data_IF_207479196797
#
_entry.id   IF_207479196797
#
_cell.length_a   1.000
_cell.length_b   1.000
_cell.length_c   1.000
_cell.angle_alpha   90.00
_cell.angle_beta   90.00
_cell.angle_gamma   90.00
#
_symmetry.space_group_name_H-M   'P 1'
#
loop_
_entity.id
_entity.type
_entity.pdbx_description
1 polymer ?
#
# COMPACT_ATOMS: atom_id res chain seq x y z
N UNK A 1 24.27 0.41 -8.40
CA UNK A 1 23.16 -0.78 -9.14
C UNK A 1 21.51 -0.85 -8.89
N UNK A 2 20.53 -1.15 -9.78
CA UNK A 2 19.27 -1.11 -9.80
C UNK A 2 18.69 -2.77 -9.28
N UNK A 3 19.52 -3.41 -9.51
CA UNK A 3 19.59 -4.64 -9.31
C UNK A 3 18.64 -5.77 -10.23
N UNK A 4 18.54 -4.63 -11.46
CA UNK A 4 17.52 -5.09 -12.62
C UNK A 4 18.66 -5.69 -13.73
N UNK A 5 18.74 -6.75 -13.74
CA UNK A 5 19.52 -7.60 -14.91
C UNK A 5 18.97 -7.52 -16.41
N UNK A 6 20.43 -7.13 -17.35
CA UNK A 6 19.56 -6.41 -18.63
C UNK A 6 18.87 -7.40 -19.01
N UNK A 7 17.70 -7.12 -20.27
CA UNK A 7 17.44 -8.05 -20.85
C UNK A 7 17.78 -7.99 -22.90
N UNK A 8 17.98 -9.52 -23.08
CA UNK A 8 18.31 -9.20 -24.50
C UNK A 8 17.24 -8.89 -25.41
N UNK A 9 17.03 -8.33 -26.41
CA UNK A 9 16.24 -7.87 -27.37
C UNK A 9 16.48 -9.34 -28.29
N UNK A 10 15.58 -9.82 -29.13
CA UNK A 10 15.56 -10.62 -29.97
C UNK A 10 16.22 -10.32 -31.17
N UNK A 11 17.12 -10.73 -31.59
CA UNK A 11 17.86 -10.34 -32.82
C UNK A 11 19.27 -9.59 -32.72
N UNK A 12 19.80 -9.51 -31.13
CA UNK A 12 20.58 -8.60 -30.52
C UNK A 12 21.94 -10.14 -30.89
N UNK A 13 23.04 -9.64 -31.72
CA UNK A 13 23.72 -10.40 -31.96
C UNK A 13 24.58 -10.78 -30.67
N UNK A 14 25.04 -12.60 -30.02
CA UNK A 14 25.91 -13.02 -29.19
C UNK A 14 24.96 -12.82 -27.98
N UNK A 15 23.30 -12.50 -27.76
CA UNK A 15 22.61 -11.84 -26.64
C UNK A 15 22.06 -13.88 -26.29
N UNK A 16 22.61 -14.72 -26.56
CA UNK A 16 21.46 -16.03 -26.01
C UNK A 16 21.56 -15.89 -24.44
N UNK A 17 20.52 -16.26 -23.89
CA UNK A 17 20.69 -16.79 -22.85
C UNK A 17 19.58 -18.14 -22.33
N UNK A 18 19.67 -18.38 -21.07
CA UNK A 18 18.51 -19.14 -20.71
C UNK A 18 17.64 -19.02 -19.67
N UNK A 19 16.08 -18.88 -19.78
CA UNK A 19 15.41 -18.97 -19.35
C UNK A 19 14.93 -19.96 -18.79
N UNK A 20 15.18 -20.28 -17.31
CA UNK A 20 14.77 -21.43 -16.54
C UNK A 20 13.95 -20.52 -15.59
N UNK A 21 12.76 -21.82 -14.47
CA UNK A 21 11.95 -21.58 -13.98
C UNK A 21 12.40 -21.89 -12.52
N UNK A 22 13.72 -22.52 -12.48
CA UNK A 22 14.57 -23.24 -11.31
C UNK A 22 15.45 -22.17 -11.39
N UNK A 23 16.25 -22.70 -9.94
CA UNK A 23 16.90 -20.96 -9.22
C UNK A 23 18.49 -21.27 -10.14
N UNK A 24 18.79 -20.09 -10.33
CA UNK A 24 20.09 -20.00 -11.53
C UNK A 24 21.14 -18.48 -11.24
N UNK A 25 21.87 -18.64 -11.68
CA UNK A 25 23.07 -17.44 -11.50
C UNK A 25 22.15 -15.99 -12.61
N UNK A 26 23.16 -15.31 -12.10
CA UNK A 26 22.65 -13.63 -12.73
C UNK A 26 23.05 -13.69 -14.06
N UNK A 27 23.50 -14.97 -15.15
CA UNK A 27 23.93 -15.27 -16.06
C UNK A 27 22.57 -16.27 -16.45
N UNK A 28 21.84 -16.89 -15.68
CA UNK A 28 20.92 -17.98 -16.24
C UNK A 28 21.46 -19.09 -16.02
N UNK A 29 22.35 -19.14 -16.09
CA UNK A 29 23.00 -20.72 -15.36
C UNK A 29 22.56 -21.22 -14.33
N UNK A 30 21.74 -22.55 -14.36
CA UNK A 30 21.81 -23.54 -13.22
C UNK A 30 22.21 -23.56 -12.07
N UNK A 31 22.01 -23.09 -10.47
CA UNK A 31 23.14 -23.15 -9.68
C UNK A 31 22.16 -23.46 -8.51
N UNK A 32 21.98 -24.55 -7.67
CA UNK A 32 21.30 -24.55 -6.69
C UNK A 32 21.98 -24.81 -5.76
N UNK A 33 23.67 -24.27 -5.13
CA UNK A 33 24.03 -23.83 -4.25
C UNK A 33 23.50 -22.94 -3.00
N UNK A 34 23.41 -22.71 -2.32
CA UNK A 34 23.14 -22.16 -1.04
C UNK A 34 23.72 -21.17 -1.13
N UNK A 35 24.51 -20.46 -1.18
CA UNK A 35 25.72 -19.03 -1.42
C UNK A 35 24.62 -18.42 -2.77
N UNK A 36 24.39 -19.43 -3.71
CA UNK A 36 23.98 -18.77 -5.23
C UNK A 36 22.69 -18.14 -5.03
N UNK A 37 21.88 -19.26 -3.72
CA UNK A 37 20.72 -18.88 -3.59
C UNK A 37 20.22 -17.83 -3.14
N UNK A 38 21.31 -18.27 -1.74
CA UNK A 38 20.96 -16.43 -0.82
C UNK A 38 21.16 -15.14 -1.93
N UNK A 39 22.29 -15.36 -2.78
CA UNK A 39 22.66 -13.98 -3.15
C UNK A 39 21.13 -13.80 -4.10
N UNK A 40 20.67 -14.45 -4.55
CA UNK A 40 20.14 -14.72 -6.02
C UNK A 40 18.43 -13.94 -5.14
N UNK A 41 18.01 -14.35 -3.90
CA UNK A 41 17.18 -13.72 -2.97
C UNK A 41 17.34 -12.25 -2.76
N UNK A 42 18.62 -11.88 -2.57
CA UNK A 42 18.78 -11.31 -1.78
C UNK A 42 18.78 -9.76 -3.10
N UNK A 43 19.07 -10.06 -4.16
CA UNK A 43 19.23 -9.40 -5.64
C UNK A 43 17.41 -9.34 -5.84
N UNK A 44 16.85 -9.94 -5.91
CA UNK A 44 15.49 -9.75 -6.15
C UNK A 44 14.25 -9.27 -4.84
N UNK A 45 15.21 -9.17 -3.61
CA UNK A 45 14.34 -8.15 -2.80
C UNK A 45 14.77 -7.07 -3.04
N UNK A 46 15.85 -6.61 -3.49
CA UNK A 46 16.20 -5.04 -3.31
C UNK A 46 15.97 -4.58 -4.71
N UNK A 47 16.07 -5.78 -6.02
CA UNK A 47 15.17 -5.13 -6.81
C UNK A 47 13.61 -4.57 -6.56
N UNK A 48 12.62 -5.22 -5.71
CA UNK A 48 11.26 -4.85 -5.43
C UNK A 48 11.27 -3.91 -4.58
N UNK A 49 12.21 -3.90 -3.29
CA UNK A 49 12.56 -2.31 -2.60
C UNK A 49 13.08 -1.22 -3.25
N UNK A 50 13.10 -1.26 -4.91
CA UNK A 50 13.79 0.21 -5.73
C UNK A 50 12.20 0.17 -6.02
N UNK A 51 11.19 0.00 -5.89
CA UNK A 51 9.99 0.47 -6.32
C UNK A 51 9.06 1.32 -5.26
N UNK A 52 9.70 1.02 -3.89
CA UNK A 52 9.20 2.32 -3.16
C UNK A 52 10.11 3.88 -3.00
N UNK A 53 10.97 3.94 -4.16
CA UNK A 53 11.25 5.54 -4.53
C UNK A 53 10.01 5.56 -5.81
N UNK A 54 9.43 5.18 -6.52
CA UNK A 54 8.76 5.86 -7.48
C UNK A 54 7.77 6.86 -6.88
N UNK A 55 7.17 8.11 -7.17
CA UNK A 55 6.46 9.21 -6.69
C UNK A 55 5.12 8.71 -7.00
N UNK A 56 4.39 7.85 -7.75
CA UNK A 56 2.93 7.43 -7.72
C UNK A 56 2.54 6.42 -7.24
N UNK A 57 3.65 5.86 -6.16
CA UNK A 57 2.98 4.44 -5.26
C UNK A 57 1.86 4.82 -4.41
N UNK A 58 2.09 6.03 -3.62
CA UNK A 58 0.94 6.87 -2.95
C UNK A 58 0.34 8.00 -3.12
N UNK A 59 -1.10 8.14 -3.09
CA UNK A 59 -1.68 9.04 -3.47
C UNK A 59 -2.59 9.87 -2.39
N UNK A 60 -2.66 10.91 -2.47
CA UNK A 60 -3.29 11.38 -1.07
C UNK A 60 -4.34 12.56 -1.44
N UNK A 61 -5.30 12.64 -0.88
CA UNK A 61 -6.37 13.81 -0.92
C UNK A 61 -7.24 13.94 -0.11
N UNK A 62 -7.88 15.27 0.07
CA UNK A 62 -8.48 15.73 1.06
C UNK A 62 -7.94 16.81 1.75
N UNK A 63 -7.82 17.07 3.18
CA UNK A 63 -7.25 18.01 4.12
C UNK A 63 -5.86 17.78 4.04
N UNK A 64 -4.85 18.76 4.07
CA UNK A 64 -3.37 18.60 4.60
C UNK A 64 -2.90 18.17 5.65
N UNK A 65 -3.98 18.42 6.47
CA UNK A 65 -3.31 18.29 7.97
C UNK A 65 -4.64 17.48 8.57
N UNK A 66 -5.78 16.34 8.22
CA UNK A 66 -6.48 15.99 8.38
C UNK A 66 -6.37 15.58 9.83
N UNK A 67 -7.31 15.15 10.86
CA UNK A 67 -7.40 14.44 12.33
C UNK A 67 -7.73 12.81 11.87
N UNK A 68 -8.28 13.38 10.79
CA UNK A 68 -9.20 11.59 10.87
C UNK A 68 -8.83 11.14 9.14
N UNK A 69 -8.16 9.71 8.86
CA UNK A 69 -7.65 9.62 7.55
C UNK A 69 -8.67 8.27 7.09
N UNK A 70 -8.62 8.33 5.63
CA UNK A 70 -9.21 7.20 4.85
C UNK A 70 -8.11 6.53 4.35
N UNK A 71 -7.79 5.09 4.77
CA UNK A 71 -6.81 4.40 3.71
C UNK A 71 -7.00 3.22 3.46
N UNK A 72 -7.00 3.30 2.03
CA UNK A 72 -8.02 2.26 1.24
C UNK A 72 -6.50 1.41 0.22
N UNK A 73 -7.01 0.38 -0.35
CA UNK A 73 -6.23 0.25 -1.86
C UNK A 73 -7.16 -0.68 -2.66
N UNK A 74 -6.67 -0.29 -4.24
CA UNK A 74 -7.10 -1.13 -5.20
C UNK A 74 -8.27 -0.77 -5.42
N UNK A 75 -9.74 -0.78 -5.65
CA UNK A 75 -10.45 -0.23 -6.61
C UNK A 75 -11.00 0.52 -5.55
N UNK A 76 -10.78 0.24 -4.43
CA UNK A 76 -11.96 1.51 -3.61
C UNK A 76 -10.99 2.75 -3.98
N UNK A 77 -10.51 3.42 -4.73
CA UNK A 77 -9.50 4.58 -4.72
C UNK A 77 -11.17 5.57 -5.10
N UNK A 78 -11.60 5.23 -5.86
CA UNK A 78 -12.94 6.23 -6.31
C UNK A 78 -13.51 6.67 -5.60
N UNK A 79 -14.13 5.68 -5.00
CA UNK A 79 -15.27 5.55 -4.12
C UNK A 79 -14.68 6.54 -2.76
N UNK A 80 -13.78 6.31 -2.07
CA UNK A 80 -12.67 6.81 -0.99
C UNK A 80 -12.78 8.37 -0.93
N UNK A 81 -12.10 8.87 -2.55
CA UNK A 81 -12.43 10.05 -2.80
C UNK A 81 -13.41 10.76 -3.20
N UNK A 82 -14.42 9.98 -3.31
CA UNK A 82 -15.88 11.05 -3.82
C UNK A 82 -16.31 10.91 -2.20
N UNK A 83 -16.15 10.43 -1.33
CA UNK A 83 -16.62 10.10 -0.13
C UNK A 83 -15.59 10.91 1.07
N UNK A 84 -14.65 11.39 0.57
CA UNK A 84 -13.87 12.73 1.15
C UNK A 84 -14.43 14.00 0.69
N UNK A 85 -14.68 13.98 -0.53
CA UNK A 85 -14.61 15.63 -1.10
C UNK A 85 -16.25 15.45 -0.82
N UNK A 86 -17.19 14.81 -0.79
CA UNK A 86 -18.38 15.20 0.01
C UNK A 86 -18.14 15.63 1.50
N UNK A 87 -17.23 14.65 2.60
CA UNK A 87 -17.31 15.48 3.65
C UNK A 87 -16.77 16.61 4.11
N UNK A 88 -15.34 16.97 3.39
CA UNK A 88 -15.00 18.27 3.23
C UNK A 88 -16.05 19.09 2.76
N UNK A 89 -16.65 18.96 1.49
CA UNK A 89 -17.72 20.13 0.99
C UNK A 89 -18.63 20.53 2.69
N UNK A 90 -19.14 19.15 3.50
CA UNK A 90 -19.70 19.33 4.63
C UNK A 90 -18.76 19.62 5.96
N UNK A 91 -17.54 20.30 5.74
CA UNK A 91 -16.93 21.08 6.86
C UNK A 91 -15.99 19.94 7.40
N UNK A 92 -16.21 18.79 7.20
CA UNK A 92 -15.68 17.66 8.08
C UNK A 92 -13.89 17.84 7.53
N UNK A 93 -12.88 17.75 8.56
CA UNK A 93 -11.44 17.97 8.33
C UNK A 93 -11.18 16.33 7.73
N UNK A 94 -11.06 16.05 6.88
CA UNK A 94 -10.49 14.45 6.70
C UNK A 94 -9.80 15.02 5.56
N UNK A 95 -9.04 13.57 5.52
CA UNK A 95 -7.78 13.35 3.99
C UNK A 95 -8.08 12.01 3.68
N UNK A 96 -7.56 11.14 2.51
CA UNK A 96 -7.33 10.31 2.05
C UNK A 96 -5.73 9.99 1.99
N UNK A 97 -5.77 8.90 1.99
CA UNK A 97 -4.50 8.04 1.42
C UNK A 97 -4.58 6.78 0.80
N UNK A 98 -4.37 6.48 -0.32
CA UNK A 98 -3.99 5.34 -1.22
C UNK A 98 -3.00 4.94 -1.95
N UNK A 99 -2.32 3.50 -1.26
CA UNK A 99 -1.17 3.11 -1.51
C UNK A 99 -1.73 2.03 -2.91
N UNK A 100 -0.54 2.41 -3.85
CA UNK A 100 -0.77 1.57 -4.95
C UNK A 100 -0.05 0.28 -5.06
N UNK A 101 0.88 0.01 -3.68
CA UNK A 101 1.80 -1.40 -3.57
C UNK A 101 1.59 -1.22 -2.27
N UNK A 102 1.48 -2.29 -1.93
CA UNK A 102 0.93 -3.23 -0.59
C UNK A 102 2.30 -4.15 0.07
N UNK A 103 3.41 -4.31 -1.15
CA UNK A 103 4.43 -4.94 -0.74
C UNK A 103 5.84 -4.81 -1.53
N UNK A 104 6.62 -3.86 -1.29
CA UNK A 104 7.09 -3.87 -0.03
C UNK A 104 6.18 -2.98 0.53
N UNK A 105 5.70 -2.80 1.34
CA UNK A 105 4.90 -1.77 2.30
C UNK A 105 5.92 -0.67 2.54
N UNK A 106 4.84 1.07 2.05
CA UNK A 106 5.74 1.67 1.92
C UNK A 106 5.38 2.90 3.05
N UNK A 107 5.76 2.37 4.59
CA UNK A 107 5.75 2.39 5.58
C UNK A 107 5.93 3.77 5.72
N UNK A 108 7.36 4.31 5.43
CA UNK A 108 7.94 5.75 5.66
C UNK A 108 6.99 6.77 5.22
N UNK A 109 6.36 6.50 3.82
CA UNK A 109 5.28 7.64 3.42
C UNK A 109 4.04 7.75 4.05
N UNK A 110 3.55 6.25 4.25
CA UNK A 110 2.49 6.54 4.78
C UNK A 110 2.59 7.06 6.91
N UNK A 111 3.54 7.07 7.28
CA UNK A 111 4.19 7.31 8.36
C UNK A 111 4.08 8.43 8.72
N UNK A 112 5.07 9.27 7.50
CA UNK A 112 5.17 10.44 7.42
C UNK A 112 3.48 11.48 7.01
N UNK A 113 2.55 10.55 5.91
CA UNK A 113 1.38 11.01 6.07
C UNK A 113 0.62 11.54 7.30
N UNK A 114 0.79 9.76 8.09
CA UNK A 114 -0.28 10.38 9.61
C UNK A 114 0.42 10.99 10.19
N UNK A 115 1.65 11.36 10.46
CA UNK A 115 2.54 12.56 11.32
C UNK A 115 2.08 14.00 11.49
N UNK A 116 0.95 14.18 10.39
CA UNK A 116 0.45 15.67 10.05
C UNK A 116 -0.86 15.83 10.76
N UNK A 117 -0.87 14.85 11.94
CA UNK A 117 -1.71 15.58 12.74
C UNK A 117 -2.96 14.42 13.26
N UNK A 118 -2.96 13.06 12.12
CA UNK A 118 -3.51 12.47 12.25
C UNK A 118 -3.90 11.25 13.49
N UNK A 119 -4.89 11.07 13.82
CA UNK A 119 -5.50 10.50 15.21
C UNK A 119 -6.40 9.40 14.74
N UNK A 120 -6.98 8.88 13.91
CA UNK A 120 -7.71 7.90 13.45
C UNK A 120 -7.42 7.77 11.55
N UNK A 121 -7.75 6.21 11.92
CA UNK A 121 -7.52 5.92 10.11
C UNK A 121 -8.65 4.92 10.17
N UNK A 122 -9.63 5.04 9.27
CA UNK A 122 -10.45 4.06 8.62
C UNK A 122 -10.21 3.55 7.99
N UNK A 123 -9.92 2.46 7.64
CA UNK A 123 -9.92 1.43 6.95
C UNK A 123 -11.00 0.62 6.10
N UNK A 124 -11.77 0.66 4.65
CA UNK A 124 -12.90 0.45 4.28
C UNK A 124 -12.04 -0.40 3.59
N UNK A 125 -12.33 -1.88 3.20
CA UNK A 125 -12.30 -3.53 2.72
C UNK A 125 -12.58 -4.23 1.74
N UNK A 126 -12.92 -4.95 0.91
CA UNK A 126 -13.71 -5.88 0.33
C UNK A 126 -13.00 -7.25 1.18
N UNK A 127 -13.05 -7.49 2.29
CA UNK A 127 -12.60 -8.62 2.68
C UNK A 127 -13.11 -8.93 4.37
N UNK A 128 -13.20 -10.25 4.58
CA UNK A 128 -13.66 -10.64 5.92
C UNK A 128 -12.89 -10.33 6.86
N UNK A 129 -11.65 -10.24 6.89
CA UNK A 129 -10.85 -10.33 7.95
C UNK A 129 -10.21 -8.66 8.30
N UNK A 130 -10.31 -7.91 7.55
CA UNK A 130 -9.75 -6.97 7.95
C UNK A 130 -8.19 -6.79 7.71
N UNK A 131 -7.85 -7.52 6.83
CA UNK A 131 -6.12 -8.05 6.17
C UNK A 131 -5.43 -6.78 6.14
N UNK A 132 -5.58 -5.44 5.50
CA UNK A 132 -5.18 -4.42 5.32
C UNK A 132 -4.57 -3.49 6.56
N UNK A 133 -5.99 -3.60 6.96
CA UNK A 133 -5.72 -2.80 8.49
C UNK A 133 -4.91 -3.59 9.65
N UNK A 134 -5.16 -4.78 9.33
CA UNK A 134 -4.04 -5.48 10.26
C UNK A 134 -2.88 -5.38 9.86
N UNK A 135 -2.66 -5.21 8.53
CA UNK A 135 -0.80 -4.98 8.06
C UNK A 135 -0.41 -3.49 8.58
N UNK A 136 -1.69 -2.72 8.20
CA UNK A 136 -1.31 -1.41 8.69
C UNK A 136 -0.74 -0.77 10.22
N UNK A 137 -1.69 -1.79 10.76
CA UNK A 137 -1.57 -1.93 12.77
C UNK A 137 0.02 -2.27 12.75
N UNK A 138 0.59 -3.47 12.00
CA UNK A 138 1.75 -4.00 12.38
C UNK A 138 2.76 -2.85 11.88
N UNK A 139 2.68 -2.37 10.87
CA UNK A 139 3.58 -0.92 10.82
C UNK A 139 3.71 0.18 11.52
N UNK A 140 2.53 0.32 11.95
CA UNK A 140 2.04 1.83 13.08
C UNK A 140 2.47 1.39 14.17
N UNK A 141 2.59 -0.01 14.92
CA UNK A 141 2.97 -0.22 16.42
C UNK A 141 4.45 0.12 16.80
N UNK A 142 5.64 0.36 15.84
CA UNK A 142 7.17 0.69 16.41
C UNK A 142 7.19 2.04 16.22
N UNK A 143 5.93 2.99 16.33
CA UNK A 143 6.25 4.51 16.59
C UNK A 143 5.76 5.26 17.52
N UNK A 144 6.01 4.58 18.94
CA UNK A 144 5.16 5.39 19.76
C UNK A 144 4.01 5.96 19.95
N UNK A 145 3.21 6.49 19.08
CA UNK A 145 1.98 7.12 18.72
C UNK A 145 0.53 6.35 18.68
N UNK A 146 -0.22 6.73 19.70
CA UNK A 146 -1.45 6.13 19.56
C UNK A 146 -2.32 6.61 18.19
N UNK A 147 -1.94 5.74 17.30
CA UNK A 147 -3.16 6.32 16.08
C UNK A 147 -4.65 5.12 16.46
N UNK A 148 -5.74 5.63 16.15
CA UNK A 148 -6.71 4.67 16.38
C UNK A 148 -7.02 3.90 14.85
N UNK A 149 -7.29 2.74 14.74
CA UNK A 149 -6.80 1.85 13.16
C UNK A 149 -8.15 1.54 13.34
N UNK A 150 -9.31 1.92 12.52
CA UNK A 150 -10.76 1.40 12.61
C UNK A 150 -11.06 0.19 11.24
N UNK A 151 -11.03 -0.50 11.33
CA UNK A 151 -11.06 -1.41 10.65
C UNK A 151 -12.51 -1.73 9.99
N UNK A 152 -12.87 -1.41 8.77
CA UNK A 152 -14.17 -1.68 8.12
C UNK A 152 -14.20 -2.84 7.07
N UNK A 153 -14.25 -4.17 7.41
CA UNK A 153 -14.42 -4.99 6.86
C UNK A 153 -15.43 -5.46 6.05
N UNK A 154 -15.60 -5.38 4.87
CA UNK A 154 -16.98 -5.81 4.11
C UNK A 154 -17.21 -6.93 3.38
N UNK A 155 -18.12 -7.93 3.66
CA UNK A 155 -17.77 -9.35 2.58
C UNK A 155 -19.12 -9.25 2.34
N UNK A 156 -19.41 -10.39 0.91
CA UNK A 156 -20.33 -10.85 0.54
C UNK A 156 -20.55 -10.00 -0.98
N UNK A 157 -19.43 -9.34 -1.83
CA UNK A 157 -19.22 -9.27 -3.14
C UNK A 157 -19.49 -7.67 -3.27
N UNK A 158 -20.29 -7.21 -2.66
CA UNK A 158 -20.53 -5.80 -2.76
C UNK A 158 -19.88 -4.93 -2.65
N UNK A 159 -19.06 -3.82 -3.77
CA UNK A 159 -18.53 -2.42 -3.76
C UNK A 159 -18.91 -1.65 -2.23
N UNK A 160 -18.05 -0.78 -1.85
CA UNK A 160 -18.39 0.04 -0.81
C UNK A 160 -19.12 1.23 -1.75
N UNK A 161 -20.05 2.01 -1.47
CA UNK A 161 -20.32 3.20 -2.00
C UNK A 161 -19.78 4.38 -1.42
N UNK A 162 -19.59 5.43 -1.72
CA UNK A 162 -19.31 7.01 -0.95
C UNK A 162 -20.29 7.31 -0.13
N UNK A 163 -21.34 7.26 -0.34
CA UNK A 163 -22.29 7.23 1.08
C UNK A 163 -22.04 6.18 2.08
N UNK A 164 -21.85 5.26 2.44
CA UNK A 164 -21.35 3.95 3.21
C UNK A 164 -20.19 4.83 3.73
N UNK A 165 -18.55 4.86 2.73
CA UNK A 165 -17.60 5.71 3.49
C UNK A 165 -17.71 6.81 3.73
N UNK A 166 -18.56 7.86 3.45
CA UNK A 166 -19.18 9.36 4.00
C UNK A 166 -19.68 9.04 5.38
N UNK A 167 -20.80 8.11 5.62
CA UNK A 167 -21.03 7.59 7.22
C UNK A 167 -19.61 7.26 8.01
N UNK A 168 -19.19 6.66 7.50
CA UNK A 168 -17.96 6.13 8.94
C UNK A 168 -17.62 7.27 8.57
N UNK A 169 -16.52 7.82 7.95
CA UNK A 169 -16.14 9.03 8.50
C UNK A 169 -16.60 10.20 9.31
N UNK A 170 -18.09 10.63 9.15
CA UNK A 170 -19.02 11.26 9.93
C UNK A 170 -19.32 10.65 11.44
N UNK A 171 -19.14 8.94 11.86
CA UNK A 171 -18.94 8.29 12.88
C UNK A 171 -17.92 8.63 13.45
N UNK A 172 -16.76 8.32 12.84
CA UNK A 172 -15.63 8.85 13.03
C UNK A 172 -15.02 9.98 13.52
N UNK A 173 -15.00 11.48 13.29
CA UNK A 173 -15.56 12.71 13.22
C UNK A 173 -15.99 12.70 15.12
N UNK A 174 -17.16 12.35 14.45
CA UNK A 174 -18.10 12.31 16.32
C UNK A 174 -18.02 11.88 17.29
N UNK A 175 -16.51 10.91 17.18
CA UNK A 175 -16.57 9.78 18.18
C UNK A 175 -17.26 8.50 18.88
N UNK A 176 -18.22 8.51 17.80
CA UNK A 176 -18.93 7.05 17.70
C UNK A 176 -18.84 5.74 16.62
N UNK A 177 -17.95 4.97 17.59
CA UNK A 177 -17.64 3.94 16.82
C UNK A 177 -18.49 3.06 17.24
N UNK A 178 -19.04 2.24 16.40
CA UNK A 178 -19.88 1.10 16.54
C UNK A 178 -19.12 -0.17 16.68
#
# INVERSE_FOLDING_TARGET
PDYISPMAVPGMPDAFYSTTGIEHTEAGELNYEPANHNKMIAKRAKKIEGVLKLPWIVKTYGAEHPETAVIGWGSEEGVIREAVDLAVKQGIKVGALHPKLLWPFPAEIINAYLNNGVKRVIVPELNYSGQFAALLKQHLMNKNREIEVISQAKAGGIPWTPGEVLEEIKGAALGHHA
#
